data_IF_628497237694
#
_entry.id   IF_628497237694
#
_cell.length_a   1.000
_cell.length_b   1.000
_cell.length_c   1.000
_cell.angle_alpha   90.00
_cell.angle_beta   90.00
_cell.angle_gamma   90.00
#
_symmetry.space_group_name_H-M   'P 1'
#
loop_
_entity.id
_entity.type
_entity.pdbx_description
1 polymer ?
#
# COMPACT_ATOMS: atom_id res chain seq x y z
N UNK A 1 9.13 7.86 -5.48
CA UNK A 1 10.07 7.80 -6.98
C UNK A 1 8.72 8.04 -8.00
N UNK A 2 8.53 7.13 -8.45
CA UNK A 2 6.95 6.70 -9.80
C UNK A 2 6.28 7.91 -9.49
N UNK A 3 5.43 7.98 -8.02
CA UNK A 3 4.63 9.14 -8.06
C UNK A 3 5.14 10.61 -8.25
N UNK A 4 6.43 10.60 -7.33
CA UNK A 4 7.14 12.00 -7.15
C UNK A 4 7.06 12.37 -8.74
N UNK A 5 7.70 11.74 -9.37
CA UNK A 5 7.41 11.65 -11.35
C UNK A 5 6.33 12.03 -11.77
N UNK A 6 4.75 11.80 -11.34
CA UNK A 6 3.95 11.97 -11.97
C UNK A 6 2.95 11.08 -12.32
N UNK A 7 3.46 9.92 -12.02
CA UNK A 7 2.55 8.53 -11.69
C UNK A 7 1.82 8.67 -11.04
N UNK A 8 0.13 8.45 -11.45
CA UNK A 8 -0.71 7.84 -10.31
C UNK A 8 -0.18 6.77 -9.66
N UNK A 9 0.00 6.32 -8.59
CA UNK A 9 0.05 5.14 -7.59
C UNK A 9 -0.48 5.06 -6.70
N UNK A 10 -1.59 3.73 -7.23
CA UNK A 10 -2.40 2.90 -6.04
C UNK A 10 -1.47 2.09 -5.41
N UNK A 11 -1.66 2.08 -4.17
CA UNK A 11 -1.31 1.10 -3.06
C UNK A 11 -2.22 0.69 -2.30
N UNK A 12 -1.77 -0.91 -2.36
CA UNK A 12 -3.11 -1.54 -2.02
C UNK A 12 -2.64 -2.64 -0.48
N UNK A 13 -3.32 -2.34 0.24
CA UNK A 13 -2.70 -2.53 1.67
C UNK A 13 -3.58 -3.55 2.64
N UNK A 14 -3.50 -4.18 3.67
CA UNK A 14 -3.88 -5.31 4.24
C UNK A 14 -5.33 -4.34 5.29
N UNK A 15 -6.44 -4.39 5.10
CA UNK A 15 -7.27 -4.11 5.99
C UNK A 15 -7.13 -4.10 7.48
N UNK A 16 -7.49 -3.04 8.23
CA UNK A 16 -7.11 -3.51 9.77
C UNK A 16 -5.75 -2.39 9.74
N UNK A 17 -4.47 -3.63 9.50
CA UNK A 17 -3.49 -3.29 10.09
C UNK A 17 -2.18 -2.11 8.56
N UNK A 18 -2.94 -2.32 7.59
CA UNK A 18 -1.94 -2.00 5.94
C UNK A 18 -0.92 -2.25 5.88
N UNK A 19 0.29 -1.39 4.96
CA UNK A 19 1.59 -2.02 5.23
C UNK A 19 1.94 -1.74 6.61
N UNK A 20 3.21 -3.04 7.29
CA UNK A 20 3.76 -3.12 8.25
C UNK A 20 4.78 -1.73 8.67
N UNK A 21 5.27 -1.23 7.50
CA UNK A 21 6.06 0.28 7.53
C UNK A 21 4.77 1.04 8.20
N UNK A 22 4.13 1.22 8.46
CA UNK A 22 2.88 2.42 9.22
C UNK A 22 3.53 1.99 10.77
N UNK A 23 3.69 1.16 11.12
CA UNK A 23 4.02 0.88 12.70
C UNK A 23 5.49 0.78 12.88
N UNK A 24 6.43 1.11 11.97
CA UNK A 24 7.58 1.44 11.87
C UNK A 24 8.32 2.84 12.44
N UNK A 25 8.10 3.10 14.22
CA UNK A 25 8.45 4.41 14.90
C UNK A 25 9.36 3.35 16.09
N UNK A 26 9.59 4.64 16.94
CA UNK A 26 9.83 6.00 16.80
C UNK A 26 10.64 6.60 15.59
N UNK A 27 10.53 7.69 14.98
CA UNK A 27 9.27 8.74 15.35
C UNK A 27 8.16 8.35 14.75
N UNK A 28 6.57 9.01 15.78
CA UNK A 28 5.58 8.87 15.06
C UNK A 28 5.26 10.04 14.93
N UNK A 29 4.72 10.74 13.58
CA UNK A 29 4.56 12.83 14.12
C UNK A 29 3.41 12.95 14.78
N UNK A 30 3.38 14.23 14.55
CA UNK A 30 2.12 14.61 15.60
C UNK A 30 0.77 15.24 14.48
N UNK A 31 0.07 15.53 14.71
CA UNK A 31 -1.04 15.68 13.86
C UNK A 31 -0.80 17.58 13.75
N UNK A 32 -1.71 18.06 12.97
CA UNK A 32 -1.32 19.40 12.45
C UNK A 32 -1.72 20.09 14.01
N UNK A 33 -2.46 19.52 14.73
CA UNK A 33 -2.77 20.22 16.33
C UNK A 33 -2.18 19.70 17.15
N UNK A 34 -0.75 19.15 17.15
CA UNK A 34 0.11 18.88 18.09
C UNK A 34 -0.29 17.61 18.90
N UNK A 35 -1.23 16.76 18.22
CA UNK A 35 -1.70 15.92 19.76
C UNK A 35 -0.64 14.31 18.60
N UNK A 36 -1.11 13.75 19.55
CA UNK A 36 -0.26 11.79 18.77
C UNK A 36 -0.79 11.40 17.82
N UNK A 37 -0.32 10.91 17.27
CA UNK A 37 -0.68 10.34 15.76
C UNK A 37 -0.03 8.87 15.51
N UNK A 38 -0.55 7.67 15.09
CA UNK A 38 -0.24 6.64 14.71
C UNK A 38 0.71 6.75 12.98
N UNK A 39 1.35 7.61 12.88
CA UNK A 39 2.16 7.73 11.66
C UNK A 39 3.60 7.69 11.87
N UNK A 40 3.84 7.10 11.69
CA UNK A 40 5.32 6.36 11.36
C UNK A 40 5.89 6.69 10.18
N UNK A 41 6.77 8.12 10.70
CA UNK A 41 7.83 8.83 10.03
C UNK A 41 8.63 8.43 8.80
N UNK A 42 8.91 6.75 8.88
CA UNK A 42 9.19 5.83 8.16
C UNK A 42 8.37 5.40 7.23
N UNK A 43 6.56 5.13 7.20
CA UNK A 43 6.09 5.11 6.41
C UNK A 43 5.67 6.15 5.06
N UNK A 44 5.69 7.99 5.65
CA UNK A 44 5.31 8.47 5.26
C UNK A 44 6.44 9.19 4.27
N UNK A 45 8.04 8.78 4.53
CA UNK A 45 9.01 8.97 3.71
C UNK A 45 8.79 8.73 2.28
N UNK A 46 8.66 7.20 2.68
CA UNK A 46 8.37 6.33 1.48
C UNK A 46 7.42 5.90 0.91
N UNK A 47 6.17 6.24 0.91
CA UNK A 47 4.74 6.40 0.50
C UNK A 47 3.72 7.77 0.57
N UNK A 48 4.50 8.45 0.48
CA UNK A 48 4.17 10.14 -0.64
C UNK A 48 3.56 10.01 -1.89
N UNK A 49 2.90 10.67 -2.15
CA UNK A 49 2.60 10.77 -3.72
C UNK A 49 1.91 9.04 -3.65
N UNK A 50 1.35 8.67 -3.21
CA UNK A 50 0.36 7.53 -3.47
C UNK A 50 -0.59 7.51 -2.93
N UNK A 51 -1.75 7.14 -3.69
CA UNK A 51 -3.55 6.93 -3.33
C UNK A 51 -3.37 5.17 -2.32
N UNK A 52 -4.02 5.04 -1.12
CA UNK A 52 -3.88 3.87 -0.19
C UNK A 52 -5.37 3.03 -0.31
N UNK A 53 -5.50 1.61 -1.02
CA UNK A 53 -6.86 1.62 -0.52
C UNK A 53 -6.83 -0.38 -0.30
N UNK A 54 -7.21 -0.39 0.85
CA UNK A 54 -7.15 -2.06 1.91
C UNK A 54 -7.99 -3.04 0.73
N UNK A 55 -7.30 -3.58 0.31
CA UNK A 55 -8.17 -5.05 -0.07
C UNK A 55 -7.65 -6.55 0.25
N UNK A 56 -8.07 -7.01 1.15
CA UNK A 56 -8.20 -8.77 1.33
C UNK A 56 -8.14 -9.47 0.33
N UNK A 57 -6.26 -9.99 0.06
CA UNK A 57 -5.93 -10.88 -1.40
C UNK A 57 -6.18 -11.86 -0.54
N UNK A 58 -6.40 -12.35 0.59
CA UNK A 58 -6.07 -14.24 0.85
C UNK A 58 -7.96 -14.51 0.26
N UNK A 59 -9.16 -13.39 0.08
CA UNK A 59 -10.03 -14.11 -0.55
C UNK A 59 -10.35 -13.66 -2.01
N UNK A 60 -11.10 -14.71 -2.79
CA UNK A 60 -11.36 -14.62 -4.19
C UNK A 60 -11.79 -13.31 -4.72
N UNK A 61 -12.35 -12.86 -4.06
CA UNK A 61 -13.25 -11.04 -4.40
C UNK A 61 -12.38 -10.22 -4.49
N UNK A 62 -11.19 -10.00 -3.19
CA UNK A 62 -9.52 -9.40 -3.71
C UNK A 62 -8.75 -9.36 -4.26
N UNK A 63 -8.93 -11.16 -4.82
CA UNK A 63 -8.18 -11.43 -5.78
C UNK A 63 -8.73 -11.01 -7.39
N UNK A 64 -9.99 -10.71 -7.23
CA UNK A 64 -10.62 -10.02 -8.55
C UNK A 64 -10.16 -8.50 -8.43
N UNK A 65 -10.83 -7.84 -7.56
CA UNK A 65 -10.99 -6.47 -7.32
C UNK A 65 -9.50 -6.17 -7.93
N UNK A 66 -8.13 -6.47 -7.70
CA UNK A 66 -6.42 -6.28 -8.10
C UNK A 66 -6.55 -6.84 -9.27
N UNK A 67 -6.83 -7.83 -9.83
CA UNK A 67 -6.58 -8.79 -10.79
C UNK A 67 -7.22 -7.34 -12.04
N UNK A 68 -8.90 -6.82 -11.91
CA UNK A 68 -9.47 -6.02 -12.44
C UNK A 68 -8.70 -4.43 -12.61
N UNK A 69 -7.74 -4.12 -11.20
CA UNK A 69 -7.00 -2.66 -10.96
C UNK A 69 -5.88 -2.82 -11.88
N UNK A 70 -5.05 -4.37 -11.83
CA UNK A 70 -3.96 -4.06 -12.80
C UNK A 70 -4.33 -4.03 -14.41
N UNK A 71 -5.25 -4.61 -14.72
CA UNK A 71 -5.78 -4.71 -16.25
C UNK A 71 -5.65 -2.94 -16.68
N UNK A 72 -5.83 -2.10 -15.65
CA UNK A 72 -5.81 -0.53 -16.14
C UNK A 72 -4.51 -0.14 -16.06
N UNK A 73 -3.61 -0.92 -15.18
CA UNK A 73 -2.46 -0.07 -14.93
C UNK A 73 -1.10 -0.25 -15.98
N UNK A 74 -0.32 0.53 -16.22
CA UNK A 74 0.55 0.66 -17.02
C UNK A 74 1.56 -0.63 -16.53
N UNK A 75 2.02 -0.45 -14.91
CA UNK A 75 3.02 -1.40 -14.26
C UNK A 75 2.12 -1.88 -12.74
N UNK A 76 2.36 -2.88 -12.79
CA UNK A 76 1.97 -4.05 -11.85
C UNK A 76 3.32 -4.05 -10.87
N UNK A 77 3.63 -4.03 -9.67
CA UNK A 77 4.46 -3.73 -8.68
C UNK A 77 4.32 -4.75 -7.19
N UNK A 78 4.97 -5.98 -7.26
CA UNK A 78 5.01 -6.24 -5.72
C UNK A 78 6.40 -6.95 -5.31
N UNK A 79 6.48 -7.33 -4.25
CA UNK A 79 7.56 -7.70 -3.46
C UNK A 79 7.46 -8.76 -2.00
N UNK A 80 5.87 -9.45 -2.57
CA UNK A 80 6.13 -10.84 -1.45
C UNK A 80 7.40 -12.01 -2.13
N UNK A 81 7.15 -12.46 -1.08
CA UNK A 81 7.63 -14.10 -1.20
C UNK A 81 7.50 -14.65 -2.62
N UNK A 82 8.18 -14.99 -3.59
CA UNK A 82 8.37 -15.69 -4.69
C UNK A 82 7.23 -17.26 -4.53
N UNK A 83 6.01 -16.91 -4.76
CA UNK A 83 5.18 -17.73 -5.02
C UNK A 83 3.51 -17.55 -4.46
N UNK A 84 3.63 -16.25 -3.46
CA UNK A 84 2.62 -15.73 -2.60
C UNK A 84 1.92 -14.70 -3.92
N UNK A 85 2.51 -14.43 -5.27
CA UNK A 85 1.38 -13.51 -5.82
C UNK A 85 0.65 -14.56 -7.50
N UNK A 86 1.32 -15.66 -6.98
CA UNK A 86 0.63 -16.18 -8.01
C UNK A 86 -0.71 -17.30 -7.88
N UNK A 87 -1.37 -16.77 -6.83
CA UNK A 87 -2.92 -17.05 -6.67
C UNK A 87 -3.54 -16.40 -7.36
N UNK A 88 -3.11 -14.94 -8.19
CA UNK A 88 -4.06 -13.95 -8.86
C UNK A 88 -3.98 -14.49 -9.95
N UNK A 89 -2.84 -15.40 -10.97
CA UNK A 89 -2.68 -15.53 -11.84
C UNK A 89 -3.60 -16.95 -12.35
N UNK A 90 -4.66 -16.98 -11.98
CA UNK A 90 -5.45 -17.83 -12.06
C UNK A 90 -6.68 -17.36 -12.40
#
# INVERSE_FOLDING_TARGET
>A
MLGDLGADVVKIERPGTGDDARSYGPPFLRTADGEESAEAGFYLSCNRNKRSVTVDHSKPEGADIIRRLACTADVFLENYRPGFAQVWSR
#
